data_IF_430825548860
#
_entry.id   IF_430825548860
#
_cell.length_a   1.000
_cell.length_b   1.000
_cell.length_c   1.000
_cell.angle_alpha   90.00
_cell.angle_beta   90.00
_cell.angle_gamma   90.00
#
_symmetry.space_group_name_H-M   'P 1'
#
loop_
_entity.id
_entity.type
_entity.pdbx_description
1 polymer ?
#
# COMPACT_ATOMS: atom_id res chain seq x y z
N UNK A 1 46.26 -22.34 -10.77
CA UNK A 1 46.11 -21.55 -9.48
C UNK A 1 45.28 -20.05 -10.22
N UNK A 2 44.24 -20.22 -9.86
CA UNK A 2 43.71 -18.78 -10.02
C UNK A 2 44.18 -17.27 -9.28
N UNK A 3 44.43 -16.70 -10.23
CA UNK A 3 45.31 -15.30 -9.91
C UNK A 3 44.83 -14.73 -8.28
N UNK A 4 45.48 -14.35 -7.37
CA UNK A 4 44.91 -13.78 -6.44
C UNK A 4 44.32 -12.35 -6.37
N UNK A 5 44.49 -11.76 -7.49
CA UNK A 5 44.14 -10.18 -7.85
C UNK A 5 42.63 -10.80 -8.55
N UNK A 6 42.12 -11.84 -8.80
CA UNK A 6 41.13 -12.60 -9.64
C UNK A 6 40.22 -13.10 -8.28
N UNK A 7 40.76 -13.46 -7.28
CA UNK A 7 39.79 -13.74 -6.18
C UNK A 7 39.61 -12.98 -5.59
N UNK A 8 40.66 -11.94 -5.13
CA UNK A 8 39.97 -10.40 -4.50
C UNK A 8 38.73 -9.25 -5.23
N UNK A 9 39.08 -9.73 -6.76
CA UNK A 9 37.78 -8.78 -7.59
C UNK A 9 36.88 -9.67 -6.98
N UNK A 10 36.32 -10.93 -7.40
CA UNK A 10 35.23 -11.80 -7.37
C UNK A 10 35.21 -11.89 -6.02
N UNK A 11 35.93 -11.61 -4.39
CA UNK A 11 34.99 -11.29 -3.38
C UNK A 11 34.82 -9.86 -3.01
N UNK A 12 35.18 -8.92 -3.87
CA UNK A 12 34.90 -7.71 -3.46
C UNK A 12 33.38 -7.62 -4.42
N UNK A 13 33.25 -8.36 -5.64
CA UNK A 13 31.92 -8.27 -6.19
C UNK A 13 31.10 -9.04 -5.46
N UNK A 14 31.38 -10.19 -4.83
CA UNK A 14 30.01 -10.39 -3.88
C UNK A 14 30.10 -9.21 -2.47
N UNK A 15 30.57 -8.38 -2.22
CA UNK A 15 30.54 -7.65 -0.92
C UNK A 15 30.24 -6.38 -1.52
N UNK A 16 30.54 -6.17 -2.67
CA UNK A 16 29.75 -4.66 -3.50
C UNK A 16 28.15 -4.96 -3.65
N UNK A 17 27.28 -3.98 -3.85
CA UNK A 17 26.09 -4.02 -3.68
C UNK A 17 25.93 -4.14 -5.51
N UNK A 18 25.55 -4.96 -5.75
CA UNK A 18 25.03 -5.32 -6.92
C UNK A 18 24.63 -4.36 -7.97
N UNK A 19 25.47 -3.88 -8.82
CA UNK A 19 25.67 -2.28 -9.58
C UNK A 19 23.65 -1.91 -9.83
N UNK A 20 22.61 -1.33 -9.76
CA UNK A 20 21.57 -1.50 -10.01
C UNK A 20 21.31 -2.38 -11.27
N UNK A 21 20.69 -3.42 -11.21
CA UNK A 21 20.52 -3.67 -12.77
C UNK A 21 19.44 -2.42 -13.56
N UNK A 22 19.95 -2.09 -14.96
CA UNK A 22 19.38 -0.82 -15.86
C UNK A 22 18.06 -1.00 -16.01
N UNK A 23 17.47 -1.23 -14.73
CA UNK A 23 15.57 -1.54 -14.56
C UNK A 23 15.08 -0.36 -15.63
N UNK A 24 14.74 -0.80 -16.47
CA UNK A 24 13.82 -0.43 -17.45
C UNK A 24 12.43 0.18 -16.96
N UNK A 25 12.07 1.51 -16.56
CA UNK A 25 11.17 1.99 -15.70
C UNK A 25 10.04 2.54 -16.54
N UNK A 26 10.06 2.17 -17.86
CA UNK A 26 9.33 2.81 -18.72
C UNK A 26 8.19 2.31 -19.01
N UNK A 27 8.46 0.60 -19.74
CA UNK A 27 7.54 -0.11 -20.00
C UNK A 27 6.50 -1.49 -18.97
N UNK A 28 7.06 -1.83 -17.54
CA UNK A 28 6.14 -1.90 -16.95
C UNK A 28 5.15 -1.69 -16.25
N UNK A 29 3.96 -1.92 -16.00
CA UNK A 29 2.72 -1.52 -15.10
C UNK A 29 3.18 -1.00 -13.44
N UNK A 30 4.19 -2.31 -13.60
CA UNK A 30 4.51 -2.41 -12.09
C UNK A 30 6.01 -3.04 -11.78
N UNK A 31 6.56 -2.47 -10.67
CA UNK A 31 7.79 -2.98 -10.14
C UNK A 31 7.82 -2.95 -8.50
N UNK A 32 8.53 -3.79 -8.03
CA UNK A 32 9.10 -3.93 -6.64
C UNK A 32 10.90 -3.72 -6.82
N UNK A 33 10.63 -2.90 -5.80
CA UNK A 33 11.77 -2.45 -5.04
C UNK A 33 12.44 -2.74 -3.86
N UNK A 34 13.75 -3.43 -3.89
CA UNK A 34 14.58 -4.22 -2.86
C UNK A 34 15.13 -3.37 -1.71
N UNK A 35 15.17 -2.09 -1.96
CA UNK A 35 16.36 -1.15 -1.63
C UNK A 35 17.84 -1.15 -2.41
N UNK A 36 17.47 -1.88 -3.35
CA UNK A 36 19.26 -1.51 -4.60
C UNK A 36 18.80 -1.82 -5.85
N UNK A 37 17.42 -2.25 -6.24
CA UNK A 37 17.28 -3.00 -7.14
C UNK A 37 15.59 -2.98 -7.49
N UNK A 38 15.43 -2.76 -8.68
CA UNK A 38 13.72 -3.45 -8.67
C UNK A 38 13.68 -4.35 -9.54
N UNK A 39 12.68 -5.09 -9.32
CA UNK A 39 11.94 -6.10 -10.37
C UNK A 39 10.95 -5.33 -11.23
N UNK A 40 10.87 -5.91 -12.24
CA UNK A 40 9.94 -5.58 -12.82
C UNK A 40 8.64 -6.53 -12.79
N UNK A 41 6.98 -6.10 -12.84
CA UNK A 41 5.61 -6.45 -12.48
C UNK A 41 4.94 -7.01 -14.20
N UNK A 42 4.40 -7.98 -14.68
CA UNK A 42 4.17 -7.43 -15.82
C UNK A 42 2.64 -7.53 -15.68
N UNK A 43 1.91 -7.77 -14.58
CA UNK A 43 0.59 -7.29 -14.17
C UNK A 43 0.29 -6.49 -12.83
N UNK A 44 -0.56 -6.20 -12.45
CA UNK A 44 -0.97 -5.39 -10.93
C UNK A 44 -2.40 -6.33 -11.15
N UNK A 45 -2.19 -7.40 -9.45
CA UNK A 45 -3.16 -8.27 -9.65
C UNK A 45 -3.97 -7.30 -8.63
N UNK A 46 -5.10 -7.15 -8.88
CA UNK A 46 -5.88 -5.98 -8.09
C UNK A 46 -7.39 -6.24 -8.33
N UNK A 47 -8.18 -6.14 -7.51
CA UNK A 47 -10.22 -6.55 -7.66
C UNK A 47 -10.05 -5.70 -8.66
N UNK A 48 -11.24 -5.70 -9.51
CA UNK A 48 -12.49 -4.22 -10.15
C UNK A 48 -12.48 -3.33 -8.78
N UNK A 49 -13.03 -1.90 -9.24
CA UNK A 49 -12.97 -1.04 -8.32
C UNK A 49 -14.37 -1.23 -7.66
N UNK A 50 -15.48 -2.15 -8.96
CA UNK A 50 -16.76 -2.16 -8.24
C UNK A 50 -16.92 -3.24 -7.37
N UNK A 51 -16.02 -3.95 -7.00
CA UNK A 51 -15.83 -5.20 -6.38
C UNK A 51 -15.33 -5.11 -4.61
N UNK A 52 -15.29 -3.38 -4.52
CA UNK A 52 -14.45 -2.71 -3.44
C UNK A 52 -16.20 -2.09 -2.54
N UNK A 53 -16.95 -3.24 -1.77
CA UNK A 53 -18.34 -2.45 -1.92
C UNK A 53 -17.88 -1.87 0.36
N UNK A 54 -18.86 -0.61 -0.07
CA UNK A 54 -18.94 -0.36 1.41
C UNK A 54 -17.70 0.75 1.50
N UNK A 55 -16.88 1.08 0.64
CA UNK A 55 -15.80 2.02 0.54
C UNK A 55 -16.05 3.44 -0.74
N UNK A 56 -17.10 3.72 -0.46
CA UNK A 56 -17.25 4.61 -1.90
C UNK A 56 -16.61 5.46 -1.89
N UNK A 57 -16.54 6.70 -0.88
CA UNK A 57 -15.91 7.94 -0.69
C UNK A 57 -14.54 7.67 -0.51
N UNK A 58 -14.24 6.64 -0.48
CA UNK A 58 -12.67 6.14 -0.33
C UNK A 58 -12.31 5.79 -1.68
N UNK A 59 -12.88 5.06 -2.11
CA UNK A 59 -12.64 4.91 -3.84
C UNK A 59 -12.61 6.39 -4.41
N UNK A 60 -13.50 6.79 -4.26
CA UNK A 60 -13.85 7.98 -4.73
C UNK A 60 -12.46 8.98 -4.85
N UNK A 61 -12.09 9.38 -3.50
CA UNK A 61 -11.22 10.06 -3.27
C UNK A 61 -9.38 10.18 -3.85
N UNK A 62 -9.34 8.27 -3.37
CA UNK A 62 -8.09 7.36 -3.85
C UNK A 62 -8.10 7.78 -5.03
N UNK A 63 -9.01 7.53 -5.94
CA UNK A 63 -9.09 7.29 -7.55
C UNK A 63 -8.84 8.32 -8.12
N UNK A 64 -9.61 9.01 -7.98
CA UNK A 64 -9.68 10.77 -8.24
C UNK A 64 -8.25 11.58 -7.98
N UNK A 65 -7.35 11.23 -7.04
CA UNK A 65 -6.01 11.52 -6.77
C UNK A 65 -5.63 10.99 -7.64
N UNK A 66 -5.28 9.32 -7.70
CA UNK A 66 -4.16 8.57 -9.06
C UNK A 66 -4.57 8.78 -10.20
N UNK A 67 -5.62 9.16 -10.53
CA UNK A 67 -5.86 9.41 -11.85
C UNK A 67 -5.56 11.31 -12.24
N UNK A 68 -5.46 12.30 -11.28
CA UNK A 68 -4.60 13.33 -11.37
C UNK A 68 -2.88 13.34 -11.64
N UNK A 69 -2.38 12.22 -11.03
CA UNK A 69 -0.98 11.88 -10.81
C UNK A 69 -0.78 11.34 -12.22
N UNK A 70 -1.34 10.14 -13.22
CA UNK A 70 -1.77 9.45 -14.00
C UNK A 70 -1.56 10.96 -15.12
N UNK A 71 -2.27 11.99 -15.31
CA UNK A 71 -2.72 12.72 -16.18
C UNK A 71 -1.26 14.14 -16.23
N UNK A 72 -0.40 13.98 -15.00
CA UNK A 72 0.44 14.64 -14.56
C UNK A 72 0.51 16.07 -13.81
N UNK A 73 -1.01 15.97 -13.49
CA UNK A 73 -1.54 17.10 -13.03
C UNK A 73 -1.09 16.87 -11.19
N UNK A 74 -1.36 18.12 -10.39
CA UNK A 74 -1.22 17.97 -8.96
C UNK A 74 -1.94 17.36 -8.52
N UNK A 75 -1.34 16.40 -7.88
CA UNK A 75 -1.66 14.98 -7.09
C UNK A 75 -1.00 15.01 -5.10
N UNK A 76 -1.73 14.56 -4.16
CA UNK A 76 -0.83 14.26 -2.94
C UNK A 76 -0.63 12.92 -2.66
N UNK A 77 0.10 13.29 -1.86
CA UNK A 77 0.42 11.93 -0.98
C UNK A 77 -0.75 11.35 -0.20
N UNK A 78 -0.68 10.21 -0.44
CA UNK A 78 -2.03 9.99 0.34
C UNK A 78 -1.49 8.39 1.74
N UNK A 79 -2.20 8.78 2.50
CA UNK A 79 -2.23 7.44 3.72
C UNK A 79 -3.58 7.17 3.90
N UNK A 80 -3.64 5.62 3.70
CA UNK A 80 -5.24 4.78 3.69
C UNK A 80 -4.64 4.30 5.17
N UNK A 81 -5.08 4.34 6.46
CA UNK A 81 -5.13 4.04 7.16
C UNK A 81 -6.58 3.50 7.97
N UNK A 82 -6.31 2.62 8.91
CA UNK A 82 -7.60 2.06 9.71
C UNK A 82 -7.79 0.08 9.85
N UNK A 83 -8.72 -0.24 9.78
CA UNK A 83 -9.27 -2.00 10.29
C UNK A 83 -8.30 -2.46 9.09
N UNK A 84 -8.06 -3.84 9.97
CA UNK A 84 -7.64 -4.60 9.07
C UNK A 84 -8.37 -5.07 8.10
N UNK A 85 -7.81 -5.80 7.00
CA UNK A 85 -9.00 -6.65 5.85
C UNK A 85 -9.96 -5.32 5.15
N UNK A 86 -10.01 -4.30 5.52
CA UNK A 86 -11.01 -3.07 4.81
C UNK A 86 -10.61 -2.66 3.41
N UNK A 87 -9.52 -3.49 2.72
CA UNK A 87 -9.82 -3.23 1.15
C UNK A 87 -8.46 -1.91 1.09
N UNK A 88 -7.63 -1.55 1.77
CA UNK A 88 -6.61 -0.21 1.58
C UNK A 88 -5.78 -0.56 0.04
N UNK A 89 -4.94 -1.82 0.69
CA UNK A 89 -3.78 -2.48 -0.40
C UNK A 89 -4.66 -2.30 -1.36
N UNK A 90 -5.67 -3.13 -1.27
CA UNK A 90 -6.66 -3.30 -2.73
C UNK A 90 -6.91 -2.09 -3.52
N UNK A 91 -7.35 -1.19 -2.29
CA UNK A 91 -8.17 -0.07 -3.50
C UNK A 91 -6.39 0.70 -4.21
N UNK A 92 -5.64 1.16 -3.31
CA UNK A 92 -4.06 1.48 -4.37
C UNK A 92 -3.90 0.50 -5.30
N UNK A 93 -3.81 -0.44 -5.75
CA UNK A 93 -3.54 -1.17 -6.80
C UNK A 93 -4.85 -1.35 -7.67
N UNK A 94 -6.13 -1.09 -7.06
CA UNK A 94 -7.30 -0.85 -8.33
C UNK A 94 -7.35 0.27 -8.69
N UNK A 95 -7.14 1.41 -8.22
CA UNK A 95 -7.09 2.77 -8.64
C UNK A 95 -5.99 3.26 -9.25
N UNK A 96 -4.93 2.00 -9.20
CA UNK A 96 -3.84 2.31 -10.20
C UNK A 96 -4.46 1.49 -11.40
N UNK A 97 -4.56 0.16 -11.14
CA UNK A 97 -5.13 -0.44 -12.92
C UNK A 97 -6.08 0.49 -13.15
N UNK A 98 -7.32 0.93 -12.63
CA UNK A 98 -8.26 2.05 -13.19
C UNK A 98 -7.28 3.05 -13.84
N UNK A 99 -6.11 3.20 -13.35
CA UNK A 99 -5.92 4.70 -13.64
C UNK A 99 -5.17 3.95 -15.28
N UNK A 100 -4.32 2.97 -15.33
CA UNK A 100 -3.38 2.70 -15.97
C UNK A 100 -4.14 2.21 -17.93
N UNK A 101 -6.05 2.24 -17.46
CA UNK A 101 -6.46 1.50 -18.33
C UNK A 101 -7.24 2.52 -19.21
N UNK A 102 -7.55 3.85 -19.04
CA UNK A 102 -8.41 4.59 -18.89
C UNK A 102 -7.05 5.65 -20.06
N UNK A 103 -6.24 5.38 -20.40
CA UNK A 103 -5.22 5.87 -21.72
C UNK A 103 -3.66 5.59 -21.93
N UNK A 104 -3.26 6.17 -22.66
CA UNK A 104 -1.91 5.91 -22.69
C UNK A 104 -1.24 6.84 -21.31
N UNK A 105 -0.96 5.59 -20.54
CA UNK A 105 -0.87 5.56 -19.08
C UNK A 105 1.13 5.67 -19.15
N UNK A 106 1.11 7.20 -18.52
CA UNK A 106 2.64 7.42 -17.70
C UNK A 106 2.83 6.93 -16.54
N UNK A 107 1.76 6.41 -15.93
CA UNK A 107 1.71 5.77 -14.21
C UNK A 107 1.72 4.76 -14.18
N UNK A 108 3.12 3.84 -13.42
CA UNK A 108 3.35 2.74 -12.77
C UNK A 108 3.52 3.18 -11.20
N UNK A 109 3.58 1.78 -10.93
CA UNK A 109 3.40 1.55 -9.15
C UNK A 109 4.37 0.70 -8.84
N UNK A 110 5.21 1.52 -7.99
CA UNK A 110 6.40 1.38 -7.53
C UNK A 110 6.32 0.53 -6.17
N UNK A 111 6.04 -0.66 -5.78
CA UNK A 111 5.71 -1.01 -4.18
C UNK A 111 7.15 -1.25 -3.74
N UNK A 112 7.34 -0.85 -2.65
CA UNK A 112 8.81 -0.76 -1.91
C UNK A 112 8.88 -1.74 -0.60
N UNK A 113 9.69 -2.94 -0.50
CA UNK A 113 9.87 -3.91 0.35
C UNK A 113 9.99 -3.19 1.77
N UNK A 114 9.43 -4.19 2.75
CA UNK A 114 9.06 -3.72 3.81
C UNK A 114 10.26 -2.60 4.91
N UNK A 115 11.61 -4.09 4.21
CA UNK A 115 13.30 -3.85 4.84
C UNK A 115 14.00 -2.78 3.76
N UNK A 116 13.24 -2.36 2.55
CA UNK A 116 14.09 -1.36 1.66
C UNK A 116 13.53 0.53 1.63
N UNK A 117 13.12 0.43 2.95
CA UNK A 117 12.70 2.30 3.34
C UNK A 117 13.90 2.90 3.41
N UNK A 118 14.79 2.14 3.85
CA UNK A 118 16.25 3.36 3.88
C UNK A 118 16.75 3.46 2.25
N UNK A 119 16.57 2.63 1.67
CA UNK A 119 16.76 2.74 -0.28
C UNK A 119 15.76 4.24 -0.83
N UNK A 120 14.73 4.17 0.15
CA UNK A 120 13.81 4.94 -0.16
C UNK A 120 14.10 7.09 -1.08
N UNK A 121 15.05 7.22 -0.46
CA UNK A 121 15.12 8.78 -0.81
C UNK A 121 15.91 8.33 -1.85
N UNK A 122 16.99 6.99 -2.34
CA UNK A 122 17.71 7.08 -3.72
C UNK A 122 16.67 6.41 -4.64
N UNK A 123 15.46 5.85 -4.42
CA UNK A 123 14.62 5.63 -5.30
C UNK A 123 14.00 6.85 -5.62
N UNK A 124 13.61 7.51 -5.26
CA UNK A 124 12.86 9.00 -5.47
C UNK A 124 13.58 10.08 -6.39
N UNK A 125 14.87 9.84 -5.95
CA UNK A 125 15.70 10.81 -7.20
C UNK A 125 16.07 9.91 -8.67
N UNK A 126 16.22 8.53 -8.44
CA UNK A 126 16.31 8.15 -9.55
C UNK A 126 14.71 8.37 -10.46
N UNK A 127 13.53 7.90 -9.83
CA UNK A 127 12.53 7.94 -10.61
C UNK A 127 11.80 9.15 -11.15
N UNK A 128 12.56 10.54 -10.20
CA UNK A 128 12.57 11.80 -10.52
C UNK A 128 12.74 12.43 -11.79
N UNK A 129 13.94 11.73 -12.41
CA UNK A 129 15.07 11.89 -13.46
C UNK A 129 13.96 10.86 -14.77
N UNK A 130 12.75 10.12 -14.53
CA UNK A 130 12.20 9.65 -15.69
C UNK A 130 11.01 10.46 -16.17
N UNK A 131 10.81 10.57 -17.12
CA UNK A 131 9.29 10.75 -18.03
C UNK A 131 8.11 9.98 -17.47
N UNK A 132 8.03 9.44 -16.46
CA UNK A 132 6.77 8.96 -15.81
C UNK A 132 6.44 9.16 -14.74
N UNK A 133 5.21 9.16 -14.33
CA UNK A 133 4.68 9.56 -13.27
C UNK A 133 4.37 7.78 -12.09
N UNK A 134 4.63 8.17 -11.10
CA UNK A 134 5.01 6.95 -10.10
C UNK A 134 4.69 7.16 -8.68
N UNK A 135 3.71 6.16 -8.53
CA UNK A 135 2.86 5.85 -7.39
C UNK A 135 3.84 5.08 -6.39
N UNK A 136 4.80 5.43 -5.66
CA UNK A 136 5.75 4.63 -5.10
C UNK A 136 4.43 4.52 -3.47
N UNK A 137 4.49 2.79 -3.38
CA UNK A 137 3.36 2.39 -2.19
C UNK A 137 4.85 1.11 -1.14
N UNK A 138 4.03 1.66 -0.08
CA UNK A 138 4.81 1.47 1.12
C UNK A 138 3.20 0.73 2.05
N UNK A 139 3.00 -0.59 1.55
CA UNK A 139 1.94 -1.59 1.99
C UNK A 139 2.33 -1.41 3.87
N UNK A 140 1.23 -1.85 4.22
CA UNK A 140 1.04 -2.24 5.86
C UNK A 140 2.33 -1.56 6.82
N UNK A 141 2.89 0.07 6.71
CA UNK A 141 3.58 0.73 7.09
C UNK A 141 3.39 0.21 8.50
N UNK A 142 4.03 -0.65 9.66
CA UNK A 142 4.00 -0.62 11.03
C UNK A 142 5.13 -0.23 11.38
N UNK A 143 5.09 1.42 12.49
CA UNK A 143 6.39 1.38 13.21
C UNK A 143 6.19 0.10 14.56
N UNK A 144 7.20 0.08 15.02
CA UNK A 144 7.21 -1.13 16.15
C UNK A 144 7.33 -0.41 16.95
N UNK A 145 6.18 -0.46 18.09
CA UNK A 145 6.34 0.19 19.50
C UNK A 145 7.49 0.33 19.90
N UNK A 146 8.32 1.75 20.87
CA UNK A 146 9.15 2.29 20.30
C UNK A 146 10.19 2.93 19.42
N UNK A 147 9.79 2.42 17.98
CA UNK A 147 10.59 2.74 16.57
C UNK A 147 10.15 4.08 16.57
N UNK A 148 11.17 5.11 16.83
CA UNK A 148 11.00 6.36 16.77
C UNK A 148 12.13 6.46 15.47
N UNK A 149 12.47 5.75 15.10
CA UNK A 149 13.54 5.91 13.63
C UNK A 149 12.65 6.08 12.73
N UNK A 150 11.71 5.26 12.03
CA UNK A 150 11.63 4.92 10.64
C UNK A 150 10.20 6.31 10.30
N UNK A 151 9.23 6.57 11.67
CA UNK A 151 8.51 7.56 11.23
C UNK A 151 9.19 8.72 11.44
N UNK A 152 10.10 9.53 11.69
CA UNK A 152 11.28 10.17 11.60
C UNK A 152 11.77 10.44 10.19
N UNK A 153 11.94 9.29 9.51
CA UNK A 153 12.52 9.12 8.23
C UNK A 153 11.68 9.70 7.26
N UNK A 154 10.46 8.81 7.37
CA UNK A 154 9.39 8.82 6.64
C UNK A 154 9.05 10.52 6.94
N UNK A 155 8.87 11.46 7.72
CA UNK A 155 8.84 12.50 7.90
C UNK A 155 9.40 13.51 7.10
N UNK A 156 10.64 13.24 7.14
CA UNK A 156 12.07 13.82 6.83
C UNK A 156 12.00 13.94 5.27
N UNK A 157 11.34 12.55 4.75
CA UNK A 157 11.18 12.68 3.26
C UNK A 157 10.00 13.42 2.88
N UNK A 158 8.61 13.18 3.11
CA UNK A 158 7.53 14.09 3.35
C UNK A 158 7.69 15.48 3.27
N UNK A 159 8.69 15.95 4.14
CA UNK A 159 8.69 17.40 4.44
C UNK A 159 10.09 18.05 3.20
N UNK A 160 10.36 17.46 2.92
CA UNK A 160 11.32 17.66 1.40
C UNK A 160 12.48 18.16 2.35
N UNK A 161 13.33 18.20 2.19
CA UNK A 161 14.93 18.45 2.67
C UNK A 161 15.48 19.90 1.89
N UNK A 162 16.76 20.02 1.36
CA UNK A 162 17.62 20.92 0.54
C UNK A 162 17.38 20.03 -0.84
N UNK A 163 16.58 19.25 -1.19
CA UNK A 163 16.58 18.25 -2.35
C UNK A 163 15.01 18.25 -2.62
N UNK A 164 14.65 19.31 -3.85
CA UNK A 164 13.45 18.95 -3.92
C UNK A 164 12.75 18.25 -4.15
N UNK A 165 11.70 17.44 -3.81
CA UNK A 165 10.95 16.10 -3.68
C UNK A 165 10.30 16.53 -6.09
N UNK A 166 10.83 15.06 -6.07
CA UNK A 166 10.26 14.66 -8.07
C UNK A 166 8.61 15.29 -8.16
N UNK A 167 8.51 16.17 -8.77
CA UNK A 167 7.05 16.07 -9.52
C UNK A 167 6.26 15.11 -9.60
N UNK A 168 6.95 14.52 -10.46
CA UNK A 168 6.11 13.00 -10.84
C UNK A 168 5.91 12.21 -10.24
N UNK A 169 6.30 11.91 -8.83
CA UNK A 169 6.36 11.03 -7.61
C UNK A 169 5.37 11.17 -6.70
N UNK A 170 4.77 10.14 -6.27
CA UNK A 170 3.94 10.71 -4.98
C UNK A 170 3.86 9.50 -4.68
N UNK A 171 3.50 9.36 -3.09
CA UNK A 171 3.76 8.58 -1.68
C UNK A 171 2.12 7.75 -1.86
N UNK A 172 2.23 6.67 -1.84
CA UNK A 172 0.51 5.68 -1.14
C UNK A 172 1.39 5.02 -0.43
N UNK A 173 0.49 5.48 1.35
CA UNK A 173 1.36 4.63 2.17
C UNK A 173 -0.11 3.85 3.18
N UNK A 174 0.20 2.40 3.48
CA UNK A 174 -1.17 2.04 4.13
C UNK A 174 -0.67 1.45 5.57
N UNK A 175 -1.65 1.71 6.33
CA UNK A 175 -1.53 1.49 7.88
C UNK A 175 -2.39 0.96 8.51
N UNK A 176 -2.47 -0.21 9.38
CA UNK A 176 -3.49 -1.20 10.14
C UNK A 176 -3.77 -0.73 11.45
N UNK A 177 -2.95 0.37 11.59
CA UNK A 177 -2.76 1.41 13.41
C UNK A 177 -4.05 2.25 13.41
N UNK A 178 -4.64 2.31 14.31
CA UNK A 178 -5.63 3.32 14.70
C UNK A 178 -5.05 4.36 15.23
N UNK A 179 -3.79 4.06 15.62
CA UNK A 179 -2.79 5.41 16.42
C UNK A 179 -2.10 6.17 15.26
N UNK A 180 -2.71 6.22 14.31
CA UNK A 180 -2.22 7.68 13.27
C UNK A 180 -3.62 8.35 13.93
N UNK A 181 -4.42 8.27 14.72
CA UNK A 181 -5.54 9.47 14.80
C UNK A 181 -5.66 9.34 16.12
N UNK A 182 -5.80 10.57 16.79
CA UNK A 182 -5.55 10.90 18.18
C UNK A 182 -7.09 10.36 18.74
N UNK A 183 -6.55 9.10 19.91
CA UNK A 183 -7.87 8.58 20.72
C UNK A 183 -7.92 10.27 21.47
N UNK A 184 -9.61 10.09 21.75
CA UNK A 184 -10.48 11.36 22.62
C UNK A 184 -9.63 11.06 24.19
N UNK A 185 -9.46 12.71 24.75
CA UNK A 185 -8.89 12.86 25.64
C UNK A 185 -8.99 12.13 27.42
N UNK A 186 -9.48 10.93 27.17
CA UNK A 186 -10.28 9.87 28.36
C UNK A 186 -9.78 8.62 28.72
N UNK A 187 -8.66 8.21 28.14
CA UNK A 187 -7.70 7.05 27.65
C UNK A 187 -6.43 7.61 28.26
N UNK A 188 -6.01 8.86 28.71
CA UNK A 188 -4.35 9.28 29.50
C UNK A 188 -3.92 9.08 30.79
N UNK A 189 -4.39 7.64 31.47
CA UNK A 189 -4.31 8.03 32.88
C UNK A 189 -2.58 6.71 32.65
N UNK A 190 -1.55 7.03 31.93
CA UNK A 190 -0.07 6.17 32.07
C UNK A 190 0.41 6.71 31.91
N UNK A 191 1.60 7.13 32.94
CA UNK A 191 2.60 8.02 33.50
C UNK A 191 3.99 7.12 32.29
N UNK A 192 4.31 6.75 31.76
CA UNK A 192 5.63 6.35 31.16
C UNK A 192 5.34 6.47 29.71
N UNK A 193 6.02 7.64 29.00
CA UNK A 193 6.04 7.86 27.76
C UNK A 193 5.07 7.86 26.72
N UNK A 194 4.16 7.52 26.62
CA UNK A 194 3.01 7.49 25.19
C UNK A 194 3.26 8.82 23.97
N UNK A 195 3.55 9.74 24.91
CA UNK A 195 2.99 11.17 24.64
C UNK A 195 4.22 11.41 22.80
N UNK A 196 5.31 11.74 23.11
CA UNK A 196 6.07 11.84 21.99
C UNK A 196 5.80 10.85 20.57
N UNK A 197 5.50 9.36 20.76
CA UNK A 197 4.85 8.55 19.84
C UNK A 197 3.97 8.75 18.90
N UNK A 198 3.01 9.11 19.65
CA UNK A 198 1.34 9.52 19.34
C UNK A 198 1.75 11.01 18.34
N UNK A 199 2.50 12.16 19.41
CA UNK A 199 2.73 13.32 18.12
C UNK A 199 3.79 13.50 17.11
N UNK A 200 4.54 12.45 17.08
CA UNK A 200 5.24 12.11 15.63
C UNK A 200 4.29 11.22 14.61
N UNK A 201 3.18 10.22 14.97
CA UNK A 201 2.59 10.18 13.86
C UNK A 201 1.34 11.05 13.59
N UNK A 202 1.03 11.82 14.47
CA UNK A 202 0.18 12.54 14.08
C UNK A 202 0.69 13.77 13.01
N UNK A 203 1.98 14.07 13.35
CA UNK A 203 2.68 15.23 12.97
C UNK A 203 3.09 14.52 11.37
N UNK A 204 3.25 12.93 11.24
CA UNK A 204 3.33 12.47 10.23
C UNK A 204 1.95 12.33 9.39
N UNK A 205 0.83 12.21 9.75
CA UNK A 205 -0.44 11.90 9.07
C UNK A 205 -0.62 13.65 8.64
N UNK A 206 -0.32 14.48 9.05
CA UNK A 206 -0.63 16.25 8.84
C UNK A 206 0.07 16.15 7.31
N UNK A 207 1.30 16.02 7.45
CA UNK A 207 2.07 15.96 6.29
C UNK A 207 1.48 15.21 4.72
N UNK A 208 0.66 13.97 5.16
CA UNK A 208 -0.15 13.46 3.59
C UNK A 208 -1.67 14.48 3.48
N UNK A 209 -1.23 15.29 2.22
CA UNK A 209 -2.42 15.93 1.51
C UNK A 209 -3.92 15.29 1.40
N UNK A 210 -3.50 14.32 1.70
CA UNK A 210 -5.40 12.60 1.44
C UNK A 210 -4.89 12.10 2.59
N UNK A 211 -5.74 12.07 3.33
CA UNK A 211 -5.77 10.98 4.77
C UNK A 211 -7.31 10.55 4.93
N UNK A 212 -7.14 8.98 4.29
CA UNK A 212 -8.34 8.34 4.22
C UNK A 212 -8.56 7.41 4.94
N UNK A 213 -9.28 7.39 6.02
CA UNK A 213 -9.85 6.05 7.05
C UNK A 213 -10.40 4.94 6.50
N UNK A 214 -10.52 4.14 7.06
CA UNK A 214 -11.40 2.63 6.80
C UNK A 214 -11.60 1.91 8.02
N UNK A 215 -12.93 1.94 8.77
CA UNK A 215 -13.55 1.64 9.44
C UNK A 215 -14.28 0.08 9.54
N UNK A 216 -14.25 -0.90 10.21
CA UNK A 216 -14.81 -2.03 10.10
C UNK A 216 -15.96 -1.91 9.75
N UNK A 217 -16.52 -2.84 8.62
CA UNK A 217 -17.85 -3.30 8.21
C UNK A 217 -18.74 -3.31 8.74
N UNK A 218 -19.68 -2.37 8.94
CA UNK A 218 -21.26 -2.87 9.15
C UNK A 218 -21.75 -4.57 9.43
N UNK A 219 -22.95 -5.01 9.77
CA UNK A 219 -23.32 -6.44 9.05
C UNK A 219 -23.56 -6.38 7.83
N UNK A 220 -24.54 -5.40 7.54
CA UNK A 220 -25.08 -4.91 5.91
C UNK A 220 -23.82 -4.93 4.99
N UNK A 221 -22.72 -4.20 5.42
CA UNK A 221 -21.89 -4.07 4.45
C UNK A 221 -21.20 -4.83 4.09
N UNK A 222 -20.61 -5.92 5.81
CA UNK A 222 -20.07 -7.37 5.09
C UNK A 222 -20.88 -8.00 4.04
N UNK A 223 -22.70 -8.17 4.39
CA UNK A 223 -23.15 -9.38 3.46
C UNK A 223 -23.12 -8.80 2.04
N UNK A 224 -23.15 -7.31 1.98
CA UNK A 224 -22.80 -6.69 0.68
C UNK A 224 -21.99 -7.18 -0.02
N UNK A 225 -20.19 -7.29 0.60
CA UNK A 225 -19.17 -7.77 0.44
C UNK A 225 -19.17 -8.81 -0.05
N UNK A 226 -19.94 -10.09 0.29
CA UNK A 226 -20.37 -11.39 0.38
C UNK A 226 -21.03 -11.71 -0.68
N UNK A 227 -21.93 -10.77 -1.34
CA UNK A 227 -23.03 -10.94 -2.33
C UNK A 227 -22.08 -10.27 -3.52
N UNK A 228 -21.00 -9.54 -3.57
CA UNK A 228 -20.25 -8.98 -4.45
C UNK A 228 -19.50 -9.81 -4.99
N UNK A 229 -19.14 -11.09 -4.24
CA UNK A 229 -18.14 -12.03 -4.84
C UNK A 229 -18.69 -13.07 -4.79
N UNK A 230 -19.91 -13.69 -4.00
CA UNK A 230 -20.34 -15.22 -4.80
C UNK A 230 -21.30 -15.14 -5.60
N UNK A 231 -22.30 -13.92 -6.20
CA UNK A 231 -23.19 -13.98 -6.82
C UNK A 231 -22.59 -13.91 -8.34
N UNK A 232 -21.20 -13.27 -8.50
CA UNK A 232 -20.59 -13.71 -9.89
C UNK A 232 -20.28 -15.05 -10.62
N UNK A 233 -19.69 -15.66 -8.94
CA UNK A 233 -19.28 -17.10 -9.47
C UNK A 233 -20.74 -17.88 -9.33
N UNK A 234 -21.71 -17.73 -9.36
CA UNK A 234 -22.83 -18.62 -8.85
C UNK A 234 -22.72 -19.67 -7.90
N UNK A 235 -22.00 -18.90 -6.68
CA UNK A 235 -22.11 -19.79 -5.40
C UNK A 235 -23.27 -19.41 -4.30
N UNK A 236 -23.42 -20.42 -4.09
CA UNK A 236 -24.98 -20.36 -3.15
C UNK A 236 -24.58 -19.89 -1.95
N UNK A 237 -24.96 -19.18 -1.10
CA UNK A 237 -24.88 -18.72 0.43
C UNK A 237 -25.90 -18.53 1.40
N UNK A 238 -25.42 -18.52 2.79
CA UNK A 238 -26.56 -18.40 3.46
C UNK A 238 -26.22 -17.16 4.00
N UNK A 239 -27.05 -16.12 4.91
CA UNK A 239 -26.60 -15.03 5.38
C UNK A 239 -26.45 -15.14 6.81
N UNK A 240 -26.87 -16.57 7.23
CA UNK A 240 -26.60 -16.92 8.88
C UNK A 240 -25.21 -17.56 9.03
N UNK A 241 -24.50 -18.28 7.78
CA UNK A 241 -23.42 -18.51 7.41
C UNK A 241 -22.38 -17.72 7.79
N UNK A 242 -22.74 -16.62 6.54
CA UNK A 242 -21.53 -15.63 6.39
C UNK A 242 -21.76 -14.88 7.44
N UNK A 243 -22.65 -14.81 8.45
CA UNK A 243 -22.32 -13.88 9.71
C UNK A 243 -21.51 -14.62 10.92
N UNK A 244 -22.22 -16.17 10.61
CA UNK A 244 -21.32 -17.01 11.74
C UNK A 244 -20.07 -17.15 11.32
N UNK A 245 -19.17 -17.18 9.85
CA UNK A 245 -18.18 -17.13 9.75
C UNK A 245 -17.14 -16.22 10.43
N UNK A 246 -18.05 -14.46 9.89
CA UNK A 246 -17.45 -13.62 10.54
C UNK A 246 -17.03 -13.24 12.21
N UNK A 247 -18.01 -14.09 12.88
CA UNK A 247 -18.14 -13.87 13.99
C UNK A 247 -16.85 -15.02 14.53
N UNK A 248 -16.48 -15.85 13.86
CA UNK A 248 -15.84 -17.15 14.68
C UNK A 248 -14.15 -16.42 13.98
N UNK A 249 -14.44 -15.33 13.07
CA UNK A 249 -12.84 -14.88 13.16
C UNK A 249 -12.60 -13.39 13.42
N UNK A 250 -13.95 -12.62 14.27
CA UNK A 250 -13.55 -11.73 15.01
C UNK A 250 -13.49 -10.76 14.10
N UNK A 251 -13.88 -10.71 13.17
CA UNK A 251 -14.00 -9.62 12.24
C UNK A 251 -14.86 -9.42 11.18
N UNK A 252 -15.57 -8.42 10.56
CA UNK A 252 -16.44 -8.39 9.66
C UNK A 252 -15.46 -7.17 8.50
N UNK A 253 -14.93 -8.00 7.56
CA UNK A 253 -14.25 -7.30 6.62
C UNK A 253 -14.04 -8.21 5.49
N UNK A 254 -13.75 -7.30 4.46
CA UNK A 254 -13.06 -8.06 2.87
C UNK A 254 -12.62 -9.17 2.80
N UNK A 255 -11.45 -8.90 3.78
CA UNK A 255 -10.61 -9.92 4.06
C UNK A 255 -11.40 -11.54 4.37
N UNK A 256 -12.04 -11.48 5.61
CA UNK A 256 -13.37 -12.30 5.88
C UNK A 256 -13.91 -13.12 4.62
N UNK A 257 -15.14 -11.77 4.20
CA UNK A 257 -15.55 -12.13 3.27
C UNK A 257 -14.98 -13.29 1.85
N UNK A 258 -13.48 -12.52 1.89
CA UNK A 258 -13.01 -13.29 0.58
C UNK A 258 -12.71 -14.77 0.87
N UNK A 259 -12.25 -15.06 2.40
CA UNK A 259 -11.81 -16.42 3.00
C UNK A 259 -13.14 -17.04 3.09
N UNK A 260 -14.20 -16.28 3.02
CA UNK A 260 -15.79 -16.95 3.27
C UNK A 260 -15.75 -18.11 2.09
N UNK A 261 -15.34 -17.20 0.36
CA UNK A 261 -16.21 -17.03 -0.51
C UNK A 261 -15.16 -18.12 -1.09
N UNK A 262 -13.71 -18.66 -0.44
CA UNK A 262 -12.64 -19.14 -0.67
C UNK A 262 -13.12 -20.42 -0.62
N UNK A 263 -13.72 -20.58 0.69
CA UNK A 263 -14.22 -21.83 1.39
C UNK A 263 -15.83 -22.36 0.70
N UNK A 264 -16.65 -21.65 0.04
CA UNK A 264 -17.31 -21.73 -0.41
C UNK A 264 -17.17 -22.20 -1.84
N UNK A 265 -15.84 -21.77 -2.61
CA UNK A 265 -15.79 -22.30 -3.64
C UNK A 265 -14.90 -23.74 -3.76
N UNK A 266 -14.64 -23.70 -2.65
CA UNK A 266 -13.30 -25.16 -2.40
C UNK A 266 -14.50 -26.22 -2.63
N UNK A 267 -15.87 -26.02 -1.52
CA UNK A 267 -16.63 -27.08 -1.26
C UNK A 267 -17.98 -27.57 -2.65
N UNK A 268 -17.75 -26.25 -3.45
CA UNK A 268 -18.55 -26.22 -4.86
C UNK A 268 -17.53 -26.70 -6.08
N UNK A 269 -16.18 -27.16 -5.98
CA UNK A 269 -15.48 -27.48 -6.51
C UNK A 269 -14.62 -26.68 -7.70
N UNK A 270 -15.10 -25.16 -7.37
CA UNK A 270 -14.77 -24.03 -8.62
C UNK A 270 -13.78 -23.28 -8.25
N UNK A 271 -12.89 -23.02 -9.50
CA UNK A 271 -11.68 -22.08 -9.44
C UNK A 271 -11.97 -20.63 -9.10
N UNK A 272 -10.91 -20.09 -7.88
CA UNK A 272 -11.14 -18.88 -8.13
C UNK A 272 -10.48 -18.03 -8.66
#
# INVERSE_FOLDING_TARGET
MTDPLERIAAALERIAPATPSDTDWMTAPAYVWDGSSARSVAAIEAPPLERLIGINAQKQAVSENVARLAAGAAAHDMLLWGARGMGKSALVRSATVAAQASGPTRLALVQVAADALPGLPALLALLGERQRNFLVYLDDLGFAEGDSVGPRHLRSWLEGGVEARPGNVRLAVTSNRRAIVPRHLAEQDDPVNPRDAIDDLQALADRFGLSVGFHNAGQDDYLAIVAAYADPLGLAWERADALEWAKRRGARSGRTAWQYITELAGRAGVRL
#
